data_IF_239462000810
#
_entry.id   IF_239462000810
#
_cell.length_a   1.000
_cell.length_b   1.000
_cell.length_c   1.000
_cell.angle_alpha   90.00
_cell.angle_beta   90.00
_cell.angle_gamma   90.00
#
_symmetry.space_group_name_H-M   'P 1'
#
loop_
_entity.id
_entity.type
_entity.pdbx_description
1 polymer ?
#
# COMPACT_ATOMS: atom_id res chain seq x y z
N UNK A 1 -15.20 6.75 -9.71
CA UNK A 1 -14.81 5.81 -10.18
C UNK A 1 -13.71 5.75 -8.69
N UNK A 2 -14.19 4.45 -7.90
CA UNK A 2 -13.56 4.86 -6.58
C UNK A 2 -12.40 3.04 -6.60
N UNK A 3 -11.56 3.25 -5.63
CA UNK A 3 -10.54 1.64 -5.56
C UNK A 3 -11.43 1.03 -4.61
N UNK A 4 -11.65 -0.71 -5.00
CA UNK A 4 -12.46 -1.42 -4.12
C UNK A 4 -11.30 -2.24 -3.12
N UNK A 5 -11.85 -2.22 -1.92
CA UNK A 5 -10.54 -2.39 -1.19
C UNK A 5 -10.38 -3.99 -1.25
N UNK A 6 -8.98 -4.32 -1.14
CA UNK A 6 -7.99 -5.42 -1.79
C UNK A 6 -8.20 -5.55 -3.26
N UNK A 7 -8.59 -4.46 -3.37
CA UNK A 7 -7.53 -4.36 -5.12
C UNK A 7 -6.03 -3.88 -5.33
N UNK A 8 -5.49 -4.62 -6.12
CA UNK A 8 -4.13 -3.93 -6.27
C UNK A 8 -4.22 -2.18 -6.85
N UNK A 9 -3.26 -1.67 -6.25
CA UNK A 9 -3.20 -0.30 -6.55
C UNK A 9 -2.46 -0.19 -7.98
N UNK A 10 -1.44 -1.41 -8.42
CA UNK A 10 -1.14 -0.91 -9.38
C UNK A 10 -2.41 -0.68 -10.57
N UNK A 11 -2.74 -2.02 -10.41
CA UNK A 11 -4.39 -2.41 -11.70
C UNK A 11 -4.88 -0.91 -11.64
N UNK A 12 -5.12 -0.32 -10.34
CA UNK A 12 -6.44 0.71 -10.56
C UNK A 12 -5.49 2.02 -10.56
N UNK A 13 -3.84 2.05 -10.54
CA UNK A 13 -3.33 3.11 -11.30
C UNK A 13 -3.19 2.79 -12.76
N UNK A 14 -3.07 1.52 -13.22
CA UNK A 14 -3.10 1.49 -15.08
C UNK A 14 -4.25 1.74 -15.79
N UNK A 15 -5.71 1.59 -14.71
CA UNK A 15 -6.61 2.09 -15.11
C UNK A 15 -6.73 3.74 -15.07
N UNK A 16 -6.58 4.17 -14.47
CA UNK A 16 -6.57 6.06 -14.16
C UNK A 16 -5.83 6.70 -15.01
N UNK A 17 -4.75 5.77 -15.24
CA UNK A 17 -3.91 6.62 -16.51
C UNK A 17 -4.49 6.37 -18.06
N UNK A 18 -4.57 4.95 -18.12
CA UNK A 18 -5.81 4.21 -19.32
C UNK A 18 -7.03 5.81 -19.84
N UNK A 19 -7.57 5.97 -18.65
CA UNK A 19 -8.87 7.40 -18.56
C UNK A 19 -8.77 7.95 -18.87
N UNK A 20 -7.41 8.94 -17.72
CA UNK A 20 -6.61 10.35 -18.29
C UNK A 20 -5.75 10.36 -19.94
N UNK A 21 -5.44 9.41 -20.54
CA UNK A 21 -5.39 9.16 -21.61
C UNK A 21 -6.57 8.98 -22.97
N UNK A 22 -7.84 8.28 -22.41
CA UNK A 22 -9.15 8.42 -23.16
C UNK A 22 -9.62 10.15 -22.61
N UNK A 23 -9.40 10.58 -21.81
CA UNK A 23 -10.18 12.33 -21.29
C UNK A 23 -9.08 12.66 -21.86
N UNK A 24 -7.93 12.71 -22.24
CA UNK A 24 -7.34 13.65 -23.19
C UNK A 24 -7.52 13.91 -24.95
N UNK A 25 -7.91 12.11 -25.68
CA UNK A 25 -8.31 12.04 -26.60
C UNK A 25 -9.41 12.75 -26.96
N UNK A 26 -10.21 12.77 -26.39
CA UNK A 26 -11.83 13.25 -26.18
C UNK A 26 -11.76 14.65 -26.46
N UNK A 27 -10.72 15.56 -26.57
CA UNK A 27 -10.59 17.35 -26.15
C UNK A 27 -11.65 17.66 -25.12
N UNK A 28 -11.77 16.91 -24.24
CA UNK A 28 -12.67 17.32 -22.99
C UNK A 28 -11.90 18.39 -22.75
N UNK A 29 -12.24 20.07 -22.52
CA UNK A 29 -12.20 20.97 -21.73
C UNK A 29 -11.09 20.70 -20.42
N UNK A 30 -10.39 19.67 -19.95
CA UNK A 30 -9.85 19.51 -18.63
C UNK A 30 -8.60 20.44 -19.40
N UNK A 31 -8.62 22.02 -18.53
CA UNK A 31 -7.39 22.60 -18.76
C UNK A 31 -6.67 22.54 -18.11
N UNK A 32 -6.44 21.63 -16.70
CA UNK A 32 -5.39 21.22 -16.16
C UNK A 32 -5.00 19.95 -15.66
N UNK A 33 -3.89 19.72 -15.94
CA UNK A 33 -3.45 18.85 -15.28
C UNK A 33 -3.04 18.04 -14.01
N UNK A 34 -3.10 19.80 -13.13
CA UNK A 34 -3.62 19.55 -11.98
C UNK A 34 -5.11 18.58 -11.35
N UNK A 35 -6.02 18.93 -12.07
CA UNK A 35 -7.32 18.33 -12.05
C UNK A 35 -7.51 16.65 -11.80
N UNK A 36 -6.26 16.25 -12.82
CA UNK A 36 -6.21 14.58 -12.85
C UNK A 36 -5.42 14.11 -11.94
N UNK A 37 -4.79 14.65 -10.90
CA UNK A 37 -3.72 14.41 -9.48
C UNK A 37 -4.59 14.30 -8.46
N UNK A 38 -5.85 15.20 -8.40
CA UNK A 38 -6.74 15.22 -7.30
C UNK A 38 -7.56 14.36 -7.43
N UNK A 39 -8.01 13.68 -9.03
CA UNK A 39 -9.18 12.60 -8.86
C UNK A 39 -8.36 11.37 -8.81
N UNK A 40 -6.99 11.19 -8.92
CA UNK A 40 -6.75 9.85 -8.50
C UNK A 40 -6.50 10.11 -6.91
N UNK A 41 -5.81 10.77 -6.28
CA UNK A 41 -5.58 10.90 -5.05
C UNK A 41 -7.15 10.81 -3.83
N UNK A 42 -8.47 11.43 -4.83
CA UNK A 42 -9.60 10.68 -4.69
C UNK A 42 -9.80 9.67 -4.53
N UNK A 43 -9.58 9.05 -5.24
CA UNK A 43 -9.94 7.52 -5.87
C UNK A 43 -9.97 6.59 -4.84
N UNK A 44 -8.44 7.01 -4.27
CA UNK A 44 -8.15 5.95 -3.23
C UNK A 44 -8.75 5.26 -2.13
N UNK A 45 -8.07 4.01 -1.71
CA UNK A 45 -8.86 3.29 -1.18
C UNK A 45 -8.36 3.78 0.28
N UNK A 46 -9.38 4.13 1.67
CA UNK A 46 -8.78 4.60 2.73
C UNK A 46 -7.19 4.04 3.63
N UNK A 47 -6.87 2.63 3.27
CA UNK A 47 -5.57 2.22 3.62
C UNK A 47 -4.90 2.65 3.03
N UNK A 48 -4.93 3.62 2.02
CA UNK A 48 -4.07 4.82 1.46
C UNK A 48 -3.68 5.95 1.72
N UNK A 49 -4.58 6.00 3.23
CA UNK A 49 -4.76 7.64 3.94
C UNK A 49 -3.12 7.78 4.12
N UNK A 50 -2.16 7.10 4.20
CA UNK A 50 -1.05 7.61 5.32
C UNK A 50 -0.13 7.86 3.64
N UNK A 51 -0.16 7.16 2.58
CA UNK A 51 0.16 8.10 1.48
C UNK A 51 -0.03 9.49 1.01
N UNK A 52 -1.90 9.38 0.95
CA UNK A 52 -1.74 10.91 0.59
C UNK A 52 -1.45 12.15 2.07
N UNK A 53 -1.42 11.79 3.33
CA UNK A 53 -0.82 12.72 3.75
C UNK A 53 0.81 13.10 3.51
N UNK A 54 1.09 11.99 3.20
CA UNK A 54 2.55 12.33 2.79
C UNK A 54 2.98 12.50 1.82
N UNK A 55 1.84 12.37 0.59
CA UNK A 55 2.00 13.17 -0.36
C UNK A 55 1.56 14.64 -0.84
N UNK A 56 0.63 15.17 0.53
CA UNK A 56 0.50 16.21 0.11
C UNK A 56 1.39 17.15 1.16
N UNK A 57 1.93 16.60 1.90
CA UNK A 57 3.20 16.94 2.73
C UNK A 57 4.67 17.34 2.35
N UNK A 58 4.36 16.97 0.75
CA UNK A 58 6.07 16.85 0.69
C UNK A 58 5.63 18.08 -0.94
N UNK A 59 4.93 18.80 -0.85
CA UNK A 59 4.38 19.97 -2.08
C UNK A 59 4.92 19.43 -3.30
N UNK A 60 5.21 17.91 -3.51
CA UNK A 60 5.82 18.18 -4.80
C UNK A 60 4.57 18.06 -6.60
N UNK A 61 4.97 19.15 -6.49
CA UNK A 61 4.73 19.22 -8.49
C UNK A 61 5.02 18.64 -9.35
N UNK A 62 4.49 17.07 -9.26
CA UNK A 62 5.16 16.49 -10.00
C UNK A 62 3.85 15.35 -11.70
N UNK A 63 4.26 15.06 -12.06
CA UNK A 63 3.39 14.67 -13.42
C UNK A 63 2.57 13.42 -12.80
N UNK A 64 1.49 13.54 -13.56
CA UNK A 64 0.74 12.19 -13.40
C UNK A 64 0.87 10.66 -13.31
N UNK A 65 2.27 10.80 -14.43
CA UNK A 65 2.69 9.92 -14.24
C UNK A 65 4.14 9.29 -13.23
N UNK A 66 4.37 10.09 -12.28
CA UNK A 66 5.30 9.98 -11.59
C UNK A 66 4.39 10.10 -10.21
N UNK A 67 3.19 10.72 -9.94
CA UNK A 67 2.34 10.54 -8.75
C UNK A 67 1.95 8.58 -8.88
N UNK A 68 1.64 8.17 -10.34
CA UNK A 68 1.03 6.76 -10.55
C UNK A 68 2.51 6.15 -9.98
N UNK A 69 3.93 5.87 -10.34
CA UNK A 69 4.88 5.34 -10.01
C UNK A 69 5.05 5.71 -8.58
N UNK A 70 5.44 6.48 -8.11
CA UNK A 70 5.46 6.46 -6.72
C UNK A 70 4.37 6.08 -5.85
N UNK A 71 3.02 6.19 -6.16
CA UNK A 71 1.83 4.86 -5.74
C UNK A 71 1.91 3.52 -6.07
N UNK A 72 2.97 3.10 -6.82
CA UNK A 72 2.52 1.81 -7.02
C UNK A 72 4.48 1.45 -6.08
N UNK A 73 5.39 2.59 -5.67
CA UNK A 73 5.91 1.81 -5.37
C UNK A 73 5.84 1.65 -3.61
N UNK A 74 5.29 2.40 -3.55
CA UNK A 74 4.56 2.36 -2.41
C UNK A 74 3.77 0.94 -1.58
N UNK A 75 3.31 0.70 -2.60
CA UNK A 75 2.25 -0.21 -2.41
C UNK A 75 3.49 -1.42 -2.04
N UNK A 76 4.42 -1.59 -2.90
CA UNK A 76 5.44 -2.59 -2.98
C UNK A 76 6.08 -2.48 -1.67
N UNK A 77 6.32 -1.29 -1.01
CA UNK A 77 7.18 -1.10 0.00
C UNK A 77 5.81 -1.65 1.15
N UNK A 78 5.10 -1.87 1.46
CA UNK A 78 3.61 -1.91 2.52
C UNK A 78 3.53 -3.29 2.22
N UNK A 79 3.31 -4.30 1.12
CA UNK A 79 3.34 -6.14 0.18
C UNK A 79 4.74 -6.37 1.67
N UNK A 80 5.70 -5.82 0.75
CA UNK A 80 7.48 -5.85 1.55
C UNK A 80 7.51 -6.20 3.16
N UNK A 81 6.65 -4.64 3.88
CA UNK A 81 6.72 -4.97 5.05
C UNK A 81 5.98 -5.67 5.58
N UNK A 82 4.71 -6.05 5.22
CA UNK A 82 3.96 -6.88 5.82
C UNK A 82 4.34 -8.39 5.76
N UNK A 83 5.46 -8.45 4.87
CA UNK A 83 5.72 -9.94 4.77
C UNK A 83 6.55 -10.02 5.70
N UNK A 84 7.52 -9.04 6.16
CA UNK A 84 8.26 -8.81 6.71
C UNK A 84 8.16 -9.31 8.30
N UNK A 85 6.96 -8.61 9.01
CA UNK A 85 6.38 -9.29 9.87
C UNK A 85 5.79 -10.00 10.00
N UNK A 86 5.27 -11.09 8.90
CA UNK A 86 4.73 -12.11 8.71
C UNK A 86 5.77 -13.92 9.43
N UNK A 87 6.70 -13.26 8.97
CA UNK A 87 8.32 -14.15 8.88
C UNK A 87 8.87 -13.47 10.65
N UNK A 88 8.88 -12.45 11.04
CA UNK A 88 9.23 -12.51 12.25
C UNK A 88 8.32 -13.21 13.96
N UNK A 89 6.87 -13.96 13.38
CA UNK A 89 6.47 -14.22 14.27
C UNK A 89 6.42 -16.14 14.49
N UNK A 90 7.48 -16.69 14.10
CA UNK A 90 8.03 -17.88 14.39
C UNK A 90 8.88 -17.69 15.23
N UNK A 91 8.25 -17.60 16.32
CA UNK A 91 9.30 -17.70 17.91
C UNK A 91 9.11 -18.89 18.15
N UNK A 92 9.58 -20.28 17.90
CA UNK A 92 9.64 -21.46 18.42
C UNK A 92 9.54 -21.16 19.65
N UNK A 93 8.49 -21.41 20.56
CA UNK A 93 8.74 -21.67 21.87
C UNK A 93 9.11 -23.26 22.48
N UNK A 94 10.24 -23.09 22.67
CA UNK A 94 10.95 -24.53 23.20
C UNK A 94 10.30 -24.77 24.31
N UNK A 95 9.32 -25.33 24.46
CA UNK A 95 9.48 -26.55 25.41
C UNK A 95 9.18 -26.61 27.23
N UNK A 96 8.39 -26.45 27.57
CA UNK A 96 7.81 -26.35 29.09
C UNK A 96 6.97 -27.36 29.18
N UNK A 97 7.34 -28.55 28.26
CA UNK A 97 6.93 -29.89 28.90
C UNK A 97 7.95 -30.77 29.87
N UNK A 98 7.81 -31.09 31.31
CA UNK A 98 8.07 -32.26 31.71
C UNK A 98 9.10 -32.55 32.14
N UNK A 99 9.46 -31.90 33.27
CA UNK A 99 10.08 -33.21 34.83
C UNK A 99 10.19 -32.45 35.70
N UNK A 100 9.02 -32.67 36.69
CA UNK A 100 8.95 -33.04 38.39
C UNK A 100 8.24 -33.96 38.47
N UNK A 101 9.84 -35.20 38.84
CA UNK A 101 9.64 -36.53 39.96
C UNK A 101 11.01 -35.99 40.35
N UNK A 102 10.94 -35.70 41.35
CA UNK A 102 11.17 -36.67 42.66
C UNK A 102 12.33 -37.90 42.89
N UNK A 103 13.30 -37.36 43.35
CA UNK A 103 14.41 -37.86 43.97
C UNK A 103 14.28 -37.94 45.57
N UNK A 104 13.56 -38.81 45.84
CA UNK A 104 13.45 -39.28 47.44
C UNK A 104 14.50 -40.26 47.45
N UNK A 105 15.34 -40.06 48.34
CA UNK A 105 16.03 -40.80 49.26
C UNK A 105 16.20 -42.50 49.09
N UNK A 106 17.81 -42.83 48.83
CA UNK A 106 17.98 -44.11 49.27
C UNK A 106 19.59 -44.24 49.13
N UNK A 107 20.58 -44.50 49.81
CA UNK A 107 21.12 -44.73 50.82
C UNK A 107 22.70 -44.59 50.53
#
# INVERSE_FOLDING_TARGET
>A
MIMIKGSFVREHGVMMLSLVEKLKDLQADFKEEETYGDLILQSLSPSLDQFIISYNMNELEESLRELINILVQYETMIEKSTRFVLVGEVSTSEAWQGCQMREEEER
#
